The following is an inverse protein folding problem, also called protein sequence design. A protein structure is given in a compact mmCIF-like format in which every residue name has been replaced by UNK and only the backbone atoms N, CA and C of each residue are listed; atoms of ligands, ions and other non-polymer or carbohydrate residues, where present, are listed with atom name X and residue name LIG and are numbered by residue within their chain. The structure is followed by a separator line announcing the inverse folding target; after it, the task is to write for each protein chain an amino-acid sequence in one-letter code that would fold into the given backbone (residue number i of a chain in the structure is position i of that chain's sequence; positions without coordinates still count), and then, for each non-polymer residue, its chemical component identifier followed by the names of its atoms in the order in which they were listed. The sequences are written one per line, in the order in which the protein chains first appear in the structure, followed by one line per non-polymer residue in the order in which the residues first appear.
data_IF_192959162918
#
_entry.id   IF_192959162918
#
_cell.length_a   1.000
_cell.length_b   1.000
_cell.length_c   1.000
_cell.angle_alpha   90.00
_cell.angle_beta   90.00
_cell.angle_gamma   90.00
#
_symmetry.space_group_name_H-M   'P 1'
#
loop_
_entity.id
_entity.type
_entity.pdbx_description
1 polymer ?
#
# COMPACT_ATOMS: atom_id res chain seq x y z
N UNK A 1 0.21 19.47 -8.82
CA UNK A 1 -0.50 18.57 -7.64
C UNK A 1 -0.12 19.89 -6.96
N UNK A 2 -0.42 19.77 -5.73
CA UNK A 2 -0.86 20.49 -4.47
C UNK A 2 0.37 19.75 -3.28
N UNK A 3 0.61 20.72 -2.50
CA UNK A 3 1.33 20.26 -1.64
C UNK A 3 1.48 18.77 -0.56
N UNK A 4 0.09 18.67 -0.66
CA UNK A 4 -0.12 17.55 0.25
C UNK A 4 0.10 15.78 -0.71
N UNK A 5 0.62 15.52 -1.83
CA UNK A 5 1.04 14.79 -2.30
C UNK A 5 2.77 15.09 -2.87
N UNK A 6 2.97 15.16 -1.82
CA UNK A 6 4.69 14.94 -1.59
C UNK A 6 5.64 13.79 -1.07
N UNK A 7 5.26 12.66 -0.92
CA UNK A 7 5.06 11.57 -0.08
C UNK A 7 5.70 10.48 -1.19
N UNK A 8 6.36 9.69 -1.19
CA UNK A 8 7.12 8.74 -1.68
C UNK A 8 6.52 7.27 -1.46
N UNK A 9 6.50 6.29 -1.94
CA UNK A 9 6.02 4.83 -1.87
C UNK A 9 6.51 4.08 -2.49
N UNK A 10 7.11 2.58 -2.03
CA UNK A 10 7.58 1.71 -3.03
C UNK A 10 6.60 0.70 -2.98
N UNK A 11 5.90 0.22 -3.85
CA UNK A 11 5.02 -0.72 -3.85
C UNK A 11 5.60 -1.91 -4.48
N UNK A 12 5.09 -3.01 -3.81
CA UNK A 12 5.45 -4.17 -4.14
C UNK A 12 4.16 -5.04 -4.38
N UNK A 13 4.35 -5.72 -5.80
CA UNK A 13 3.29 -6.28 -6.28
C UNK A 13 3.36 -7.98 -6.71
N UNK A 14 2.72 -9.06 -6.43
CA UNK A 14 2.66 -9.92 -6.46
C UNK A 14 1.78 -10.90 -7.81
N UNK A 15 2.64 -11.41 -8.61
CA UNK A 15 2.26 -12.13 -9.45
C UNK A 15 2.29 -13.51 -9.43
N UNK A 16 1.52 -14.38 -9.38
CA UNK A 16 2.02 -16.01 -9.60
C UNK A 16 1.68 -16.42 -10.76
N UNK A 17 3.20 -17.13 -11.15
CA UNK A 17 3.51 -17.80 -12.08
C UNK A 17 3.82 -19.28 -11.98
N UNK A 18 2.97 -20.10 -12.16
CA UNK A 18 2.65 -21.66 -11.74
C UNK A 18 2.88 -21.56 -10.32
N UNK A 19 3.73 -22.90 -9.58
CA UNK A 19 3.56 -22.18 -8.20
C UNK A 19 4.38 -21.26 -7.70
N UNK A 20 5.27 -20.26 -8.27
CA UNK A 20 6.06 -19.30 -7.88
C UNK A 20 5.22 -18.11 -7.69
N UNK A 21 5.78 -17.20 -6.72
CA UNK A 21 5.02 -15.97 -6.42
C UNK A 21 6.09 -15.13 -6.66
N UNK A 22 5.68 -14.06 -7.97
CA UNK A 22 7.15 -13.50 -8.34
C UNK A 22 6.63 -11.95 -7.67
N UNK A 23 7.11 -10.76 -7.27
CA UNK A 23 7.30 -9.48 -6.89
C UNK A 23 8.02 -8.59 -7.48
N UNK A 24 7.10 -7.55 -8.45
CA UNK A 24 7.35 -6.53 -8.98
C UNK A 24 7.56 -5.38 -7.50
N UNK A 25 8.67 -4.25 -8.18
CA UNK A 25 8.93 -3.54 -6.92
C UNK A 25 9.04 -1.85 -7.89
N UNK A 26 8.17 -1.18 -7.65
CA UNK A 26 7.60 0.20 -8.81
C UNK A 26 8.00 1.37 -6.95
N UNK A 27 8.34 2.05 -7.96
CA UNK A 27 8.81 3.35 -6.85
C UNK A 27 7.97 4.26 -7.56
N UNK A 28 6.60 5.12 -6.28
CA UNK A 28 5.51 5.88 -6.97
C UNK A 28 6.13 7.49 -6.26
N UNK A 29 5.99 8.52 -6.53
CA UNK A 29 6.23 9.70 -6.25
C UNK A 29 4.96 10.38 -6.72
N UNK A 30 5.05 11.25 -5.01
CA UNK A 30 3.97 12.21 -5.18
C UNK A 30 2.54 11.76 -5.52
N UNK A 31 2.87 11.35 -3.73
CA UNK A 31 1.80 9.99 -3.25
C UNK A 31 1.00 11.15 -1.92
N UNK A 32 0.51 10.92 -1.45
CA UNK A 32 -0.59 10.79 0.00
C UNK A 32 -0.26 9.69 1.06
N UNK A 33 0.61 9.69 1.82
CA UNK A 33 0.62 8.12 3.32
C UNK A 33 -0.18 9.03 4.29
N UNK A 34 -1.16 8.64 4.76
CA UNK A 34 -2.02 8.82 6.28
C UNK A 34 -2.07 7.83 6.71
N UNK A 35 -1.93 7.91 8.14
CA UNK A 35 -2.06 6.90 9.05
C UNK A 35 -2.95 7.33 9.79
N UNK A 36 -3.73 6.33 10.62
CA UNK A 36 -4.80 6.97 11.48
C UNK A 36 -4.86 5.23 12.45
N UNK A 37 -5.33 5.85 13.51
CA UNK A 37 -5.65 4.52 14.30
C UNK A 37 -6.93 4.79 14.13
N UNK A 38 -7.86 3.14 13.88
CA UNK A 38 -9.25 3.19 13.60
C UNK A 38 -9.73 2.26 14.97
N UNK A 39 -11.15 2.48 15.38
CA UNK A 39 -12.09 1.62 16.30
C UNK A 39 -12.23 0.72 15.57
N UNK A 40 -11.95 -0.53 16.00
CA UNK A 40 -12.68 -1.40 15.61
C UNK A 40 -14.51 -1.86 15.60
N UNK A 41 -14.66 -2.12 15.22
CA UNK A 41 -16.50 -2.48 15.50
C UNK A 41 -16.03 -3.91 17.19
N UNK A 42 -15.46 -4.98 16.99
CA UNK A 42 -15.50 -5.89 17.55
C UNK A 42 -14.52 -5.60 18.57
N UNK A 43 -15.27 -6.16 19.56
CA UNK A 43 -14.49 -6.13 21.42
C UNK A 43 -14.28 -7.79 21.33
N UNK A 44 -13.28 -8.04 22.16
CA UNK A 44 -12.92 -8.92 22.48
C UNK A 44 -13.65 -9.49 23.73
N UNK A 45 -13.42 -10.73 24.05
CA UNK A 45 -13.83 -11.44 24.76
C UNK A 45 -14.15 -11.04 26.30
N UNK A 46 -13.06 -10.02 26.82
CA UNK A 46 -13.16 -9.46 27.94
C UNK A 46 -14.37 -8.15 27.76
N UNK A 47 -14.81 -7.78 26.87
CA UNK A 47 -15.57 -6.75 26.30
C UNK A 47 -14.59 -5.72 26.01
N UNK A 48 -12.89 -5.47 25.73
CA UNK A 48 -12.64 -4.50 25.28
C UNK A 48 -12.56 -3.85 23.78
N UNK A 49 -12.24 -2.66 23.59
CA UNK A 49 -12.65 -2.17 22.23
C UNK A 49 -11.28 -2.01 21.82
N UNK A 50 -10.42 -2.95 20.57
CA UNK A 50 -9.63 -2.96 19.97
C UNK A 50 -9.56 -1.92 19.24
N UNK A 51 -8.54 -1.21 19.02
CA UNK A 51 -7.59 0.16 18.07
C UNK A 51 -6.86 -1.13 16.96
N UNK A 52 -6.89 -0.58 15.55
CA UNK A 52 -6.20 -0.73 14.81
C UNK A 52 -5.48 0.02 13.95
N UNK A 53 -4.24 0.33 13.31
CA UNK A 53 -3.23 0.80 12.39
C UNK A 53 -4.35 1.07 11.30
N UNK A 54 -4.63 2.19 10.47
CA UNK A 54 -5.14 2.08 9.11
C UNK A 54 -4.17 2.80 8.14
N UNK A 55 -3.46 2.72 7.06
CA UNK A 55 -2.68 3.41 6.00
C UNK A 55 -4.03 3.75 5.04
N UNK A 56 -4.23 4.91 4.50
CA UNK A 56 -4.25 5.33 3.34
C UNK A 56 -3.48 5.86 2.64
N UNK A 57 -3.38 5.52 1.45
CA UNK A 57 -2.40 6.12 0.52
C UNK A 57 -2.86 6.63 -1.08
N UNK A 58 -3.01 7.80 -1.01
CA UNK A 58 -3.62 8.32 -2.24
C UNK A 58 -2.78 8.49 -3.42
N UNK A 59 -2.90 7.83 -4.49
CA UNK A 59 -1.87 7.62 -6.08
C UNK A 59 -2.45 8.86 -7.05
N UNK A 60 -2.03 9.78 -7.24
CA UNK A 60 -2.85 10.22 -7.89
C UNK A 60 -2.35 9.90 -9.59
N UNK A 61 -3.49 9.94 -10.33
CA UNK A 61 -2.88 9.22 -11.54
C UNK A 61 -1.70 9.73 -12.11
N UNK A 62 -1.00 10.99 -12.46
CA UNK A 62 0.28 11.18 -13.01
C UNK A 62 1.28 10.25 -12.17
N UNK A 63 1.27 10.05 -10.71
CA UNK A 63 2.57 9.39 -9.74
C UNK A 63 2.36 8.04 -10.55
N UNK A 64 1.01 7.35 -11.09
CA UNK A 64 1.55 5.93 -11.60
C UNK A 64 1.25 6.36 -13.59
N UNK A 65 2.38 6.58 -14.41
CA UNK A 65 2.03 6.31 -15.43
C UNK A 65 2.02 5.12 -15.96
N UNK A 66 1.02 4.52 -17.30
CA UNK A 66 0.85 3.53 -17.76
C UNK A 66 -0.58 2.47 -16.43
N UNK A 67 -0.63 3.40 -15.03
CA UNK A 67 -1.80 2.55 -14.58
C UNK A 67 -1.00 2.10 -13.48
N UNK A 68 -2.11 1.61 -12.61
CA UNK A 68 -1.60 1.34 -11.23
C UNK A 68 -2.17 -0.44 -11.05
N UNK A 69 -0.60 -1.21 -11.06
CA UNK A 69 -1.32 -2.67 -10.71
C UNK A 69 -0.99 -3.22 -9.58
N UNK A 70 -2.19 -2.85 -8.24
CA UNK A 70 -1.96 -3.45 -6.99
C UNK A 70 -3.26 -3.96 -6.86
N UNK A 71 -3.30 -5.30 -5.63
CA UNK A 71 -4.40 -6.16 -5.73
C UNK A 71 -4.35 -6.47 -3.55
N UNK A 72 -5.42 -6.58 -3.31
CA UNK A 72 -5.08 -7.18 -1.77
C UNK A 72 -4.17 -8.60 -1.44
N UNK A 73 -3.11 -8.03 -0.62
CA UNK A 73 -2.10 -8.84 -0.38
C UNK A 73 -0.61 -8.66 -0.75
N UNK A 74 -0.77 -7.56 -1.84
CA UNK A 74 0.57 -6.44 -2.46
C UNK A 74 1.02 -5.68 -0.96
N UNK A 75 2.23 -5.28 -0.96
CA UNK A 75 2.76 -4.75 0.23
C UNK A 75 3.12 -2.76 -0.05
N UNK A 76 3.05 -1.79 0.71
CA UNK A 76 3.56 -0.81 0.61
C UNK A 76 4.79 -0.67 1.33
N UNK A 77 6.16 0.11 1.03
CA UNK A 77 6.82 0.86 1.96
C UNK A 77 6.62 2.54 1.82
N UNK A 78 6.55 3.21 2.69
CA UNK A 78 6.73 4.44 2.57
C UNK A 78 8.16 4.71 2.45
N UNK A 79 8.24 5.76 1.80
CA UNK A 79 9.91 6.39 1.12
C UNK A 79 10.48 5.33 0.00
N UNK A 80 11.57 5.87 -0.41
CA UNK A 80 12.27 5.09 -1.65
C UNK A 80 12.74 3.78 -0.68
N UNK A 81 12.83 2.74 -1.39
CA UNK A 81 13.08 1.20 -0.94
C UNK A 81 13.75 0.34 -1.62
N UNK A 82 15.21 0.24 -1.52
CA UNK A 82 15.69 -1.14 -3.08
C UNK A 82 15.86 -2.57 -2.45
N UNK A 83 15.30 -2.65 -1.46
CA UNK A 83 15.24 -4.17 -1.29
C UNK A 83 14.14 -4.83 -2.35
N UNK A 84 14.40 -5.61 -2.84
CA UNK A 84 13.55 -6.62 -3.59
C UNK A 84 13.32 -7.64 -2.85
N UNK A 85 11.98 -8.03 -2.91
CA UNK A 85 11.19 -9.85 -2.08
C UNK A 85 11.85 -10.74 -3.44
N UNK A 86 12.66 -11.90 -2.42
CA UNK A 86 12.66 -13.19 -3.32
C UNK A 86 12.80 -14.23 -2.34
N UNK A 87 13.54 -15.54 -2.85
CA UNK A 87 13.19 -16.53 -1.89
C UNK A 87 14.02 -16.23 -0.23
N UNK A 88 15.51 -15.76 -0.44
CA UNK A 88 16.34 -15.41 0.49
C UNK A 88 15.62 -13.89 1.65
N UNK A 89 14.83 -13.05 0.81
CA UNK A 89 14.61 -11.74 1.71
C UNK A 89 12.83 -11.86 1.67
N UNK A 90 12.10 -12.45 2.36
CA UNK A 90 10.80 -12.76 2.59
C UNK A 90 9.78 -11.44 1.97
N UNK A 91 8.46 -11.38 2.08
CA UNK A 91 7.63 -10.35 2.49
C UNK A 91 7.51 -9.99 4.46
N UNK A 92 7.81 -10.72 4.68
CA UNK A 92 8.16 -10.55 5.98
C UNK A 92 9.09 -10.05 6.48
N UNK A 93 10.15 -10.23 5.95
CA UNK A 93 11.63 -9.53 6.56
C UNK A 93 10.96 -8.80 6.03
N UNK A 94 10.42 -8.03 5.10
CA UNK A 94 10.02 -6.34 4.75
C UNK A 94 9.51 -5.88 5.56
N UNK A 95 8.44 -6.50 5.80
CA UNK A 95 7.13 -5.63 6.57
C UNK A 95 8.34 -5.67 8.13
N UNK A 96 8.57 -6.62 8.89
CA UNK A 96 9.88 -6.19 9.68
C UNK A 96 10.66 -5.08 9.66
N UNK A 97 11.63 -5.41 8.78
CA UNK A 97 12.38 -4.45 8.27
C UNK A 97 12.15 -3.01 8.27
N UNK A 98 11.40 -2.41 7.24
CA UNK A 98 11.04 -1.07 6.96
C UNK A 98 9.48 -0.68 7.07
N UNK A 99 8.52 -1.77 8.36
CA UNK A 99 7.60 -1.02 8.38
C UNK A 99 6.43 -1.15 7.45
N UNK A 100 6.60 -2.03 6.70
CA UNK A 100 5.70 -2.16 5.68
C UNK A 100 4.28 -2.44 5.64
N UNK A 101 3.20 -2.25 4.92
CA UNK A 101 1.91 -1.96 5.60
C UNK A 101 1.53 -3.46 4.02
N UNK A 102 0.37 -4.15 4.84
CA UNK A 102 -0.36 -4.87 2.98
C UNK A 102 -1.65 -4.40 2.70
N UNK A 103 -1.66 -4.22 1.85
CA UNK A 103 -2.55 -3.91 0.96
C UNK A 103 -3.80 -4.65 1.17
N UNK A 104 -5.27 -3.92 1.39
CA UNK A 104 -6.33 -4.84 2.04
C UNK A 104 -7.39 -3.99 0.42
N UNK A 105 -7.46 -3.07 0.50
CA UNK A 105 -7.99 -2.54 -0.96
C UNK A 105 -7.42 -1.55 -1.28
N UNK A 106 -8.12 -1.59 -2.88
CA UNK A 106 -7.82 -0.47 -3.77
C UNK A 106 -8.95 0.17 -4.54
N UNK A 107 -9.39 1.39 -4.40
CA UNK A 107 -10.52 1.94 -5.23
C UNK A 107 -10.03 2.73 -6.24
N UNK A 108 -10.51 2.48 -7.40
CA UNK A 108 -9.68 2.84 -8.70
C UNK A 108 -10.82 4.09 -8.57
N UNK A 109 -10.42 5.96 -8.93
CA UNK A 109 -11.32 6.79 -9.29
C UNK A 109 -10.75 7.25 -9.98
N UNK A 110 -9.74 6.35 -11.16
CA UNK A 110 -9.60 7.24 -12.47
C UNK A 110 -10.43 7.60 -13.80
N UNK A 111 -11.93 7.31 -13.33
CA UNK A 111 -12.75 7.49 -14.67
C UNK A 111 -13.34 8.93 -13.79
N UNK A 112 -13.28 9.94 -12.64
CA UNK A 112 -13.92 10.77 -12.47
C UNK A 112 -12.95 12.03 -13.07
N UNK A 113 -13.72 12.94 -14.28
CA UNK A 113 -13.18 14.26 -14.78
C UNK A 113 -12.38 14.89 -14.11
N UNK A 114 -12.04 15.07 -12.78
CA UNK A 114 -10.83 15.67 -12.35
C UNK A 114 -10.48 14.73 -11.01
N UNK A 115 -9.36 15.15 -10.25
CA UNK A 115 -9.08 14.39 -9.13
C UNK A 115 -8.35 12.47 -9.21
N UNK A 116 -8.27 12.52 -10.57
CA UNK A 116 -8.19 11.11 -10.84
C UNK A 116 -6.90 10.66 -9.88
N UNK A 117 -7.06 9.53 -9.10
CA UNK A 117 -6.48 8.47 -8.01
C UNK A 117 -6.78 7.48 -8.00
N UNK A 118 -5.89 6.85 -7.22
CA UNK A 118 -6.18 5.29 -7.04
C UNK A 118 -6.15 5.61 -5.38
N UNK A 119 -7.29 4.92 -4.47
CA UNK A 119 -7.10 5.02 -3.08
C UNK A 119 -6.50 3.89 -2.44
N UNK A 120 -5.39 3.33 -1.85
CA UNK A 120 -4.66 2.23 -1.37
C UNK A 120 -5.13 2.22 0.24
N UNK A 121 -6.36 1.17 0.90
CA UNK A 121 -6.25 1.02 2.27
C UNK A 121 -5.93 -0.44 2.40
N UNK A 122 -4.70 0.23 3.63
CA UNK A 122 -3.74 -0.86 3.83
C UNK A 122 -3.83 -1.47 5.48
N UNK A 123 -3.49 -2.12 5.79
CA UNK A 123 -3.37 -2.59 7.41
C UNK A 123 -1.76 -3.13 7.94
#
# INVERSE_FOLDING_TARGET
MGPLFTDTVTAYHRTRQGRADIWTRRELRGVQWRQKTVRTALANEAGKILYAAETTVTIPAPAAPGGLTLAPGDVLVFGACAAEISEEYTEDDLIRGHGAVIVQSVADNTLRPWLRSWKVVCV
#
